data_IF_192565781802
#
_entry.id   IF_192565781802
#
_cell.length_a   1.000
_cell.length_b   1.000
_cell.length_c   1.000
_cell.angle_alpha   90.00
_cell.angle_beta   90.00
_cell.angle_gamma   90.00
#
_symmetry.space_group_name_H-M   'P 1'
#
loop_
_entity.id
_entity.type
_entity.pdbx_description
1 polymer ?
#
# COMPACT_ATOMS: atom_id res chain seq x y z
N UNK A 1 -5.68 -7.34 17.30
CA UNK A 1 -6.58 -6.78 16.18
C UNK A 1 -6.77 -5.88 15.79
N UNK A 2 -7.50 -4.71 15.88
CA UNK A 2 -7.50 -3.47 15.36
C UNK A 2 -6.54 -2.42 15.60
N UNK A 3 -5.90 -2.72 16.43
CA UNK A 3 -4.54 -2.14 16.75
C UNK A 3 -3.17 -2.32 15.77
N UNK A 4 -2.76 -3.97 15.33
CA UNK A 4 -2.20 -4.61 14.36
C UNK A 4 -2.51 -4.05 13.20
N UNK A 5 -3.75 -3.79 12.96
CA UNK A 5 -4.34 -3.77 11.46
C UNK A 5 -3.66 -1.72 10.29
N UNK A 6 -4.22 -1.37 12.23
CA UNK A 6 -3.47 -0.15 12.02
C UNK A 6 -2.39 0.28 11.97
N UNK A 7 -1.55 -0.12 12.55
CA UNK A 7 0.00 0.03 12.84
C UNK A 7 0.53 -0.89 10.97
N UNK A 8 -0.14 -1.98 10.67
CA UNK A 8 0.65 -2.43 9.38
C UNK A 8 0.02 -1.28 8.19
N UNK A 9 -1.24 -0.65 8.78
CA UNK A 9 -1.80 0.55 7.53
C UNK A 9 -0.86 1.99 7.68
N UNK A 10 -0.11 2.24 8.48
CA UNK A 10 0.89 3.13 9.14
C UNK A 10 2.03 3.00 8.81
N UNK A 11 2.70 1.71 8.70
CA UNK A 11 3.84 1.48 8.28
C UNK A 11 4.07 1.35 6.88
N UNK A 12 2.56 0.73 6.11
CA UNK A 12 2.48 0.89 4.45
C UNK A 12 2.59 2.07 3.68
N UNK A 13 2.27 3.40 4.86
CA UNK A 13 2.22 4.68 4.40
C UNK A 13 3.84 4.80 4.39
N UNK A 14 4.12 4.85 5.17
CA UNK A 14 5.67 5.60 5.52
C UNK A 14 6.30 4.42 4.53
N UNK A 15 6.30 3.46 4.16
CA UNK A 15 7.31 2.70 2.87
C UNK A 15 7.10 3.51 1.87
N UNK A 16 5.57 3.41 1.35
CA UNK A 16 5.18 4.31 0.63
C UNK A 16 6.01 5.24 0.11
N UNK A 17 5.80 6.55 1.07
CA UNK A 17 6.66 7.83 1.08
C UNK A 17 7.93 7.82 1.25
N UNK A 18 8.69 6.45 1.63
CA UNK A 18 10.28 6.26 1.50
C UNK A 18 10.46 6.06 0.19
N UNK A 19 9.54 5.14 -0.79
CA UNK A 19 9.86 5.03 -1.97
C UNK A 19 9.26 6.11 -3.07
N UNK A 20 8.31 6.67 -2.09
CA UNK A 20 8.38 8.35 -3.28
C UNK A 20 9.59 8.96 -3.09
N UNK A 21 10.28 9.16 -2.07
CA UNK A 21 11.59 9.93 -1.80
C UNK A 21 12.72 9.02 -2.47
N UNK A 22 12.86 7.69 -2.50
CA UNK A 22 13.77 7.15 -3.41
C UNK A 22 13.85 7.03 -4.93
N UNK A 23 12.74 7.08 -4.98
CA UNK A 23 12.44 7.16 -6.81
C UNK A 23 12.83 9.01 -7.13
N UNK A 24 11.92 9.78 -6.36
CA UNK A 24 12.59 11.48 -6.78
C UNK A 24 14.13 11.12 -7.07
N UNK A 25 14.97 10.59 -5.98
CA UNK A 25 16.29 10.48 -5.40
C UNK A 25 17.18 9.98 -7.04
N UNK A 26 16.51 9.14 -7.17
CA UNK A 26 16.61 8.30 -8.66
C UNK A 26 16.78 9.20 -9.79
N UNK A 27 15.37 9.69 -9.88
CA UNK A 27 15.58 10.48 -11.17
C UNK A 27 16.10 11.78 -11.04
N UNK A 28 16.59 12.13 -9.53
CA UNK A 28 17.24 13.55 -9.46
C UNK A 28 18.56 13.48 -10.55
N UNK A 29 19.36 12.23 -10.10
CA UNK A 29 20.40 11.28 -10.20
C UNK A 29 20.70 11.14 -12.09
N UNK A 30 20.04 10.53 -12.42
CA UNK A 30 19.50 10.22 -14.04
C UNK A 30 19.66 11.71 -14.79
N UNK A 31 19.14 12.90 -13.90
CA UNK A 31 18.99 14.02 -14.77
C UNK A 31 20.85 14.60 -14.59
N UNK A 32 20.80 14.58 -13.58
CA UNK A 32 22.68 15.23 -13.40
C UNK A 32 23.53 14.84 -13.73
N UNK A 33 23.66 13.09 -14.02
CA UNK A 33 24.64 12.52 -14.83
C UNK A 33 24.19 12.36 -16.79
N UNK A 34 23.14 13.29 -17.22
CA UNK A 34 22.18 12.99 -18.04
C UNK A 34 22.27 11.70 -19.11
N UNK A 35 22.33 10.77 -18.10
CA UNK A 35 21.62 9.61 -18.59
C UNK A 35 19.86 9.41 -18.69
N UNK A 36 19.47 10.43 -18.99
CA UNK A 36 17.64 10.64 -19.02
C UNK A 36 17.07 10.27 -19.93
N UNK A 37 18.04 9.87 -21.57
CA UNK A 37 17.69 9.24 -22.46
C UNK A 37 18.15 7.88 -22.53
N UNK A 38 19.13 7.59 -21.79
CA UNK A 38 19.91 6.01 -21.73
C UNK A 38 18.68 5.14 -21.44
N UNK A 39 17.93 4.75 -21.32
CA UNK A 39 16.68 3.47 -20.83
C UNK A 39 17.63 2.56 -20.17
N UNK A 40 18.59 2.17 -20.59
CA UNK A 40 19.60 0.89 -20.05
C UNK A 40 20.64 1.35 -19.20
N UNK A 41 21.07 2.32 -19.49
CA UNK A 41 22.00 2.76 -18.62
C UNK A 41 21.77 2.46 -17.00
N UNK A 42 23.05 2.03 -16.45
CA UNK A 42 22.98 2.19 -14.92
C UNK A 42 23.02 3.48 -14.38
N UNK A 43 21.90 3.57 -13.44
CA UNK A 43 22.15 4.93 -12.08
C UNK A 43 22.84 4.23 -11.99
N UNK A 44 24.15 5.56 -11.16
CA UNK A 44 25.10 5.56 -9.73
C UNK A 44 24.77 5.94 -8.94
N UNK A 45 23.70 4.75 -8.46
CA UNK A 45 23.07 4.35 -7.15
C UNK A 45 23.06 2.98 -6.45
N UNK A 46 23.22 3.23 -5.37
CA UNK A 46 23.05 2.08 -4.25
C UNK A 46 22.08 1.43 -4.36
N UNK A 47 22.00 0.12 -4.79
CA UNK A 47 20.79 -0.70 -4.09
C UNK A 47 20.33 -0.67 -2.62
N UNK A 48 21.21 -0.25 -1.77
CA UNK A 48 20.57 -0.51 -0.63
C UNK A 48 19.70 0.82 -0.14
N UNK A 49 19.72 1.88 -1.02
CA UNK A 49 18.34 3.02 -0.79
C UNK A 49 16.88 2.32 -1.02
N UNK A 50 16.81 0.63 -1.18
CA UNK A 50 15.84 0.09 -1.60
C UNK A 50 15.17 -0.78 -0.13
N UNK A 51 16.60 -0.57 0.39
CA UNK A 51 16.16 -1.82 1.44
C UNK A 51 15.43 -1.55 2.59
N UNK A 52 15.84 -0.12 3.07
CA UNK A 52 14.13 0.42 3.84
C UNK A 52 12.48 0.42 3.62
N UNK A 53 12.13 0.80 2.02
CA UNK A 53 11.14 0.73 2.00
C UNK A 53 10.67 -1.18 2.00
N UNK A 54 11.43 -1.78 1.68
CA UNK A 54 10.99 -3.16 1.49
C UNK A 54 11.16 -3.95 2.48
N UNK A 55 11.97 -3.54 3.47
CA UNK A 55 11.79 -4.05 4.88
C UNK A 55 10.35 -3.50 5.60
N UNK A 56 10.35 -2.33 5.63
CA UNK A 56 8.94 -1.61 6.31
C UNK A 56 8.06 -1.97 5.49
N UNK A 57 7.79 -2.28 3.61
CA UNK A 57 6.75 -3.00 3.32
C UNK A 57 6.49 -4.28 4.16
N UNK A 58 7.52 -4.81 4.20
CA UNK A 58 7.36 -6.32 4.76
C UNK A 58 6.92 -7.03 6.45
N UNK A 59 7.13 -5.85 6.97
CA UNK A 59 6.96 -5.93 8.13
C UNK A 59 5.55 -5.09 8.64
N UNK A 60 5.34 -4.40 7.37
CA UNK A 60 3.72 -3.95 7.47
C UNK A 60 2.71 -4.69 6.94
N UNK A 61 2.79 -5.47 5.97
CA UNK A 61 2.35 -6.76 5.27
C UNK A 61 1.60 -7.72 6.41
N UNK A 62 3.30 -8.39 7.32
CA UNK A 62 2.62 -9.57 8.27
C UNK A 62 2.00 -8.79 9.16
N UNK A 63 1.88 -7.67 9.64
CA UNK A 63 1.11 -6.23 11.11
C UNK A 63 -0.36 -6.74 10.16
N UNK A 64 -0.92 -6.83 8.98
CA UNK A 64 -2.37 -6.31 8.20
C UNK A 64 -2.73 -7.35 8.07
N UNK A 65 -1.90 -8.48 7.33
CA UNK A 65 -2.16 -9.80 7.76
C UNK A 65 -2.87 -10.60 8.66
N UNK A 66 -1.87 -10.86 9.72
CA UNK A 66 -2.29 -11.24 11.08
C UNK A 66 -3.38 -10.45 11.66
N UNK A 67 -3.27 -9.25 11.79
CA UNK A 67 -4.48 -8.61 12.20
C UNK A 67 -5.79 -8.69 11.74
N UNK A 68 -5.75 -8.69 10.32
CA UNK A 68 -7.04 -9.15 9.21
C UNK A 68 -7.22 -10.50 9.52
N UNK A 69 -6.94 -11.35 9.39
CA UNK A 69 -6.83 -12.86 9.83
C UNK A 69 -7.39 -12.80 11.35
N UNK A 70 -6.98 -12.52 12.38
CA UNK A 70 -7.27 -12.47 13.70
C UNK A 70 -9.12 -12.11 14.07
N UNK A 71 -9.28 -10.74 12.67
CA UNK A 71 -10.76 -9.74 13.16
C UNK A 71 -11.47 -10.88 12.23
N UNK A 72 -11.14 -11.41 11.11
CA UNK A 72 -12.11 -12.33 10.39
C UNK A 72 -12.47 -13.49 11.19
N UNK A 73 -11.34 -13.99 12.13
CA UNK A 73 -11.95 -15.48 12.52
C UNK A 73 -12.56 -15.34 13.84
N UNK A 74 -12.30 -13.98 14.73
CA UNK A 74 -13.31 -13.27 15.89
C UNK A 74 -14.38 -13.02 15.49
N UNK A 75 -14.54 -12.39 14.63
CA UNK A 75 -15.93 -11.76 14.20
C UNK A 75 -16.83 -12.52 13.62
N UNK A 76 -16.86 -13.64 12.49
CA UNK A 76 -16.72 -14.55 11.62
C UNK A 76 -18.03 -15.84 12.32
N UNK A 77 -19.02 -15.79 12.45
CA UNK A 77 -19.80 -16.90 12.92
C UNK A 77 -19.28 -18.22 12.36
N UNK A 78 -18.61 -19.62 13.21
CA UNK A 78 -18.00 -20.55 12.71
C UNK A 78 -18.58 -21.28 11.48
N UNK A 79 -20.27 -21.14 11.58
CA UNK A 79 -20.64 -21.60 10.11
C UNK A 79 -20.26 -21.00 8.78
N UNK A 80 -19.69 -19.81 8.61
CA UNK A 80 -19.16 -18.84 8.23
C UNK A 80 -17.98 -18.68 7.66
N UNK A 81 -17.25 -19.23 8.38
CA UNK A 81 -15.84 -19.10 8.39
C UNK A 81 -15.18 -19.39 6.98
N UNK A 82 -15.92 -20.21 6.40
CA UNK A 82 -15.34 -19.95 4.89
C UNK A 82 -15.54 -18.71 3.93
N UNK A 83 -16.38 -18.25 4.42
CA UNK A 83 -17.40 -16.95 3.75
C UNK A 83 -16.22 -15.81 3.92
N UNK A 84 -15.90 -15.61 5.35
CA UNK A 84 -14.54 -14.70 5.59
C UNK A 84 -13.68 -14.95 5.25
N UNK A 85 -12.99 -16.18 5.22
CA UNK A 85 -11.99 -16.19 4.27
C UNK A 85 -11.94 -15.88 2.62
N UNK A 86 -13.35 -16.59 2.13
CA UNK A 86 -13.38 -16.13 0.42
C UNK A 86 -13.52 -14.52 0.46
N UNK A 87 -14.00 -13.96 1.78
CA UNK A 87 -13.98 -12.12 1.75
C UNK A 87 -12.62 -11.58 1.57
N UNK A 88 -11.67 -12.14 2.59
CA UNK A 88 -10.34 -11.87 3.15
C UNK A 88 -9.36 -11.92 1.67
N UNK A 89 -9.79 -13.06 0.61
CA UNK A 89 -9.17 -13.17 -0.52
C UNK A 89 -9.72 -11.80 -1.48
N UNK A 90 -10.86 -11.61 -1.54
CA UNK A 90 -11.29 -10.70 -2.46
C UNK A 90 -10.74 -9.49 -2.35
N UNK A 91 -10.52 -9.43 -1.51
CA UNK A 91 -9.49 -7.77 -0.97
C UNK A 91 -8.43 -7.71 -2.07
N UNK A 92 -7.68 -8.92 -2.49
CA UNK A 92 -6.61 -8.46 -3.12
C UNK A 92 -7.22 -8.84 -4.59
N UNK A 93 -7.97 -9.45 -4.85
CA UNK A 93 -8.34 -9.36 -6.32
C UNK A 93 -9.51 -8.50 -6.50
N UNK A 94 -9.82 -7.09 -5.81
CA UNK A 94 -10.38 -6.21 -5.72
C UNK A 94 -9.35 -5.35 -6.18
N UNK A 95 -8.42 -4.93 -5.18
CA UNK A 95 -6.96 -4.79 -5.06
C UNK A 95 -6.58 -4.36 -5.93
N UNK A 96 -6.16 -5.80 -7.42
CA UNK A 96 -5.59 -5.72 -8.30
C UNK A 96 -6.56 -5.36 -9.37
N UNK A 97 -7.55 -5.01 -9.52
CA UNK A 97 -8.53 -4.31 -10.68
C UNK A 97 -8.43 -3.18 -9.91
N UNK A 98 -8.19 -2.42 -8.90
CA UNK A 98 -8.23 -0.77 -8.63
C UNK A 98 -6.78 -0.47 -9.07
N UNK A 99 -6.11 -1.31 -8.94
CA UNK A 99 -4.51 -0.83 -9.47
C UNK A 99 -4.38 -0.84 -10.85
N UNK A 100 -5.02 -2.21 -11.42
CA UNK A 100 -5.20 -1.99 -13.27
C UNK A 100 -5.90 -0.82 -13.39
N UNK A 101 -7.24 -0.66 -12.91
CA UNK A 101 -8.06 0.66 -13.31
C UNK A 101 -7.42 1.66 -13.03
N UNK A 102 -6.75 1.90 -12.08
CA UNK A 102 -5.70 3.59 -11.85
C UNK A 102 -4.61 3.88 -12.96
N UNK A 103 -3.48 2.66 -13.22
CA UNK A 103 -2.94 2.65 -14.37
C UNK A 103 -3.44 2.74 -15.70
N UNK A 104 -4.65 2.29 -15.47
CA UNK A 104 -5.14 2.67 -17.25
C UNK A 104 -5.50 4.20 -17.33
N UNK A 105 -6.51 4.50 -16.19
CA UNK A 105 -6.69 5.97 -16.33
C UNK A 105 -5.93 7.01 -16.54
N UNK A 106 -4.39 7.08 -15.61
CA UNK A 106 -3.54 7.41 -15.53
C UNK A 106 -2.65 7.08 -16.88
N UNK A 107 -2.19 6.11 -17.64
CA UNK A 107 -1.60 6.38 -19.20
C UNK A 107 -2.96 6.84 -20.05
N UNK A 108 -3.72 6.92 -20.21
CA UNK A 108 -4.87 7.53 -20.64
C UNK A 108 -4.89 9.07 -20.42
N UNK A 109 -4.75 9.60 -19.73
CA UNK A 109 -4.82 11.07 -19.39
C UNK A 109 -2.67 12.04 -19.28
N UNK A 110 -2.01 10.56 -18.92
CA UNK A 110 -1.05 11.51 -19.39
C UNK A 110 0.16 11.22 -20.50
N UNK A 111 -0.54 9.71 -20.87
CA UNK A 111 -0.15 9.00 -22.36
C UNK A 111 0.21 10.14 -23.44
N UNK A 112 -0.15 11.04 -23.94
CA UNK A 112 -0.59 12.14 -24.91
C UNK A 112 0.58 13.05 -24.97
N UNK A 113 1.38 13.53 -23.73
CA UNK A 113 2.48 14.49 -23.56
C UNK A 113 3.84 14.30 -23.71
N UNK A 114 4.49 13.27 -24.14
CA UNK A 114 6.05 12.58 -23.76
C UNK A 114 6.09 12.33 -23.13
N UNK A 115 5.92 12.92 -21.93
CA UNK A 115 6.09 12.46 -20.62
C UNK A 115 5.23 11.72 -19.72
N UNK A 116 4.99 10.30 -19.38
CA UNK A 116 3.90 9.56 -18.62
C UNK A 116 4.52 9.13 -17.64
N UNK A 117 3.33 9.24 -16.92
CA UNK A 117 3.73 8.18 -15.30
C UNK A 117 4.69 7.03 -15.64
N UNK A 118 4.25 6.37 -16.40
CA UNK A 118 4.96 5.10 -16.75
C UNK A 118 5.26 5.14 -18.39
N UNK A 119 6.61 5.80 -18.28
CA UNK A 119 7.12 5.72 -19.65
C UNK A 119 8.18 4.06 -20.11
N UNK A 120 8.12 4.22 -20.97
CA UNK A 120 9.09 2.51 -21.58
C UNK A 120 10.27 2.90 -20.95
N UNK A 121 10.78 4.21 -21.23
CA UNK A 121 12.27 4.49 -20.47
C UNK A 121 12.04 5.50 -19.17
N UNK A 122 12.05 4.29 -17.90
CA UNK A 122 12.04 4.47 -17.05
C UNK A 122 12.76 5.96 -16.50
N UNK A 123 13.69 6.11 -16.68
CA UNK A 123 14.04 7.69 -17.16
C UNK A 123 13.83 8.92 -17.21
N UNK A 124 12.46 8.47 -18.11
CA UNK A 124 11.44 9.50 -18.55
C UNK A 124 10.52 9.23 -17.46
N UNK A 125 10.47 8.63 -16.78
CA UNK A 125 8.79 8.05 -16.25
C UNK A 125 9.00 8.74 -15.37
N UNK A 126 7.89 9.50 -14.63
CA UNK A 126 7.41 9.96 -13.33
C UNK A 126 7.00 9.34 -12.66
N UNK A 127 7.83 8.04 -12.10
CA UNK A 127 7.09 6.96 -11.37
C UNK A 127 6.66 7.41 -9.61
N UNK A 128 7.83 8.24 -9.31
CA UNK A 128 7.35 9.07 -7.77
C UNK A 128 6.16 9.98 -8.25
N UNK A 129 5.59 10.55 -9.05
CA UNK A 129 3.92 10.84 -9.09
C UNK A 129 2.86 9.78 -8.38
N UNK A 130 3.08 8.16 -8.83
CA UNK A 130 2.31 7.66 -8.93
C UNK A 130 2.57 6.80 -7.13
N UNK A 131 3.75 7.37 -7.05
CA UNK A 131 3.77 6.65 -5.14
C UNK A 131 3.29 7.85 -4.54
N UNK A 132 3.76 8.98 -4.93
CA UNK A 132 2.91 10.40 -4.27
C UNK A 132 0.97 9.94 -4.24
N UNK A 133 0.61 9.42 -5.16
CA UNK A 133 -0.91 9.60 -5.41
C UNK A 133 -1.17 7.89 -4.48
N UNK A 134 -0.19 7.13 -4.81
CA UNK A 134 -0.68 5.75 -3.48
C UNK A 134 -0.52 6.06 -2.00
N UNK A 135 0.38 7.49 -1.96
CA UNK A 135 0.99 7.69 -0.34
C UNK A 135 -1.22 8.65 0.02
N UNK A 136 -1.21 9.55 -0.92
CA UNK A 136 -2.99 9.91 -0.40
C UNK A 136 -3.65 9.48 -0.28
N UNK A 137 -3.75 8.23 -1.22
CA UNK A 137 -5.01 7.09 -1.27
C UNK A 137 -4.55 6.21 0.52
N UNK A 138 -3.33 5.93 0.74
CA UNK A 138 -2.79 5.38 1.76
C UNK A 138 -3.54 6.27 3.12
N UNK A 139 -3.17 7.29 3.06
CA UNK A 139 -3.58 8.38 3.96
C UNK A 139 -5.10 8.13 4.30
N UNK A 140 -5.71 8.53 2.95
CA UNK A 140 -7.07 8.37 3.16
C UNK A 140 -7.53 7.04 3.70
N UNK A 141 -6.99 6.26 3.31
CA UNK A 141 -7.31 4.78 3.94
C UNK A 141 -7.13 4.56 5.22
N UNK A 142 -6.35 4.91 5.72
CA UNK A 142 -6.20 5.62 7.07
C UNK A 142 -6.69 6.07 8.37
N UNK A 143 -6.96 7.33 7.43
CA UNK A 143 -8.13 8.38 8.44
C UNK A 143 -9.50 7.62 8.00
N UNK A 144 -10.01 6.87 7.02
CA UNK A 144 -11.08 6.03 7.40
C UNK A 144 -11.05 5.24 7.97
N UNK A 145 -10.52 4.71 7.84
CA UNK A 145 -10.03 3.20 9.24
C UNK A 145 -9.96 3.82 10.21
N UNK A 146 -9.47 4.76 10.74
CA UNK A 146 -9.57 5.68 12.37
C UNK A 146 -10.57 6.17 12.39
N UNK A 147 -11.50 6.68 11.41
CA UNK A 147 -13.01 6.63 11.82
C UNK A 147 -13.84 5.74 11.89
N UNK A 148 -13.97 4.81 11.20
CA UNK A 148 -14.64 3.50 11.39
C UNK A 148 -14.35 2.74 12.57
N UNK A 149 -13.08 2.89 13.07
CA UNK A 149 -12.86 2.15 14.11
C UNK A 149 -12.96 2.84 15.44
N UNK A 150 -12.95 3.83 15.50
CA UNK A 150 -13.21 4.93 16.36
C UNK A 150 -15.34 4.83 16.55
N UNK A 151 -15.86 4.57 15.14
CA UNK A 151 -17.00 4.40 15.60
C UNK A 151 -17.45 2.86 15.79
N UNK A 152 -16.66 1.70 15.99
CA UNK A 152 -16.75 0.58 16.12
C UNK A 152 -16.81 0.20 17.81
N UNK A 153 -18.30 0.25 18.11
CA UNK A 153 -18.37 0.20 19.27
C UNK A 153 -17.76 -1.08 19.94
N UNK A 154 -17.00 -1.48 20.93
CA UNK A 154 -16.33 -3.49 21.40
C UNK A 154 -17.55 -3.55 21.55
N UNK A 155 -18.01 -4.91 21.13
CA UNK A 155 -18.87 -5.91 21.68
C UNK A 155 -18.25 -6.65 23.02
N UNK A 156 -18.53 -5.56 24.13
CA UNK A 156 -18.22 -6.19 25.87
C UNK A 156 -18.66 -7.40 25.93
N UNK A 157 -17.44 -8.40 26.08
CA UNK A 157 -17.72 -9.84 26.49
C UNK A 157 -18.78 -9.87 27.71
N UNK A 158 -19.56 -10.40 27.93
CA UNK A 158 -20.60 -10.45 28.83
C UNK A 158 -19.76 -11.03 29.89
N UNK A 159 -18.79 -10.75 30.62
CA UNK A 159 -18.18 -11.05 31.71
C UNK A 159 -19.23 -12.21 32.80
N UNK A 160 -19.24 -13.82 32.95
CA UNK A 160 -19.37 -14.97 32.88
C UNK A 160 -20.45 -14.46 34.30
N UNK A 161 -21.41 -13.63 34.82
CA UNK A 161 -22.26 -13.68 35.75
C UNK A 161 -23.24 -14.33 35.42
N UNK A 162 -23.45 -15.89 35.41
CA UNK A 162 -24.07 -16.79 35.99
C UNK A 162 -23.31 -18.01 36.02
N UNK A 163 -23.17 -18.72 37.13
CA UNK A 163 -23.62 -19.36 38.11
C UNK A 163 -22.62 -19.78 39.25
N UNK A 164 -22.62 -19.20 40.65
CA UNK A 164 -22.13 -19.64 41.46
C UNK A 164 -22.64 -21.12 41.85
#
# INVERSE_FOLDING_TARGET
>A
MLQRIGTGMALSLVSTVIAALVEMKRLKTAREFGLVDQPNARIPMSLWWLVPQYVLFGVADVFTMVGLQEFFYDQVPDALRSLGLALYLSIFGIGSFISGFLISVINKTTGGGGESWFSNNLNRAHLDYFYWLLAGLSTMELLLYGFFTRAYAYKKKQEDTAVM
#
